data_IF_073263224303
#
_entry.id   IF_073263224303
#
_cell.length_a   1.000
_cell.length_b   1.000
_cell.length_c   1.000
_cell.angle_alpha   90.00
_cell.angle_beta   90.00
_cell.angle_gamma   90.00
#
_symmetry.space_group_name_H-M   'P 1'
#
loop_
_entity.id
_entity.type
_entity.pdbx_description
1 polymer ?
#
# COMPACT_ATOMS: atom_id res chain seq x y z
N UNK A 1 -14.76 -0.65 3.85
CA UNK A 1 -14.78 -2.06 3.49
C UNK A 1 -13.61 -2.74 3.23
N UNK A 2 -13.03 -3.40 4.54
CA UNK A 2 -12.00 -5.00 4.08
C UNK A 2 -12.30 -5.23 2.93
N UNK A 3 -11.17 -5.79 2.19
CA UNK A 3 -11.35 -6.31 0.66
C UNK A 3 -12.10 -7.97 1.17
N UNK A 4 -12.79 -8.04 0.09
CA UNK A 4 -13.70 -9.60 0.20
C UNK A 4 -12.42 -10.22 -0.52
N UNK A 5 -12.31 -11.83 0.41
CA UNK A 5 -11.64 -12.81 -0.40
C UNK A 5 -11.26 -12.65 -1.61
N UNK A 6 -12.90 -12.93 -2.88
CA UNK A 6 -12.82 -12.92 -4.10
C UNK A 6 -12.25 -11.42 -4.63
N UNK A 7 -12.71 -10.41 -4.17
CA UNK A 7 -12.07 -9.37 -4.82
C UNK A 7 -10.58 -9.53 -4.77
N UNK A 8 -9.84 -9.98 -3.54
CA UNK A 8 -7.88 -10.47 -3.45
C UNK A 8 -7.74 -10.97 -4.45
N UNK A 9 -8.48 -12.50 -4.44
CA UNK A 9 -8.04 -12.97 -5.03
C UNK A 9 -8.03 -12.69 -6.52
N UNK A 10 -8.84 -12.05 -7.14
CA UNK A 10 -9.23 -11.71 -8.35
C UNK A 10 -7.71 -10.51 -9.00
N UNK A 11 -7.76 -9.02 -7.82
CA UNK A 11 -6.73 -8.41 -7.82
C UNK A 11 -5.39 -9.37 -8.38
N UNK A 12 -4.99 -10.25 -7.86
CA UNK A 12 -3.39 -11.41 -7.53
C UNK A 12 -3.83 -12.32 -9.24
N UNK A 13 -5.20 -11.96 -9.70
CA UNK A 13 -4.97 -13.07 -11.07
C UNK A 13 -4.96 -11.54 -12.30
N UNK A 14 -4.64 -10.61 -11.94
CA UNK A 14 -4.58 -9.86 -13.08
C UNK A 14 -3.01 -9.51 -13.48
N UNK A 15 -2.61 -9.46 -14.32
CA UNK A 15 -1.06 -9.16 -15.31
C UNK A 15 -0.95 -7.34 -14.84
N UNK A 16 -1.40 -6.38 -14.43
CA UNK A 16 -1.48 -5.12 -14.08
C UNK A 16 -1.30 -5.07 -12.49
N UNK A 17 -1.28 -6.11 -11.78
CA UNK A 17 -0.85 -5.43 -10.33
C UNK A 17 0.40 -6.59 -10.11
N UNK A 18 1.02 -6.18 -8.66
CA UNK A 18 2.01 -6.84 -8.46
C UNK A 18 2.17 -6.43 -6.86
N UNK A 19 2.25 -8.12 -5.99
CA UNK A 19 2.22 -8.07 -5.05
C UNK A 19 3.22 -8.75 -4.24
N UNK A 20 4.52 -8.31 -3.13
CA UNK A 20 5.44 -8.26 -2.68
C UNK A 20 4.91 -9.09 -1.49
N UNK A 21 5.58 -10.38 -0.89
CA UNK A 21 5.83 -10.85 0.48
C UNK A 21 6.38 -10.72 1.40
N UNK A 22 6.99 -10.27 2.20
CA UNK A 22 8.11 -10.62 3.66
C UNK A 22 7.95 -12.09 4.43
N UNK A 23 8.98 -12.47 4.26
CA UNK A 23 8.98 -14.08 5.44
C UNK A 23 9.43 -13.56 6.34
N UNK A 24 9.96 -14.23 7.60
CA UNK A 24 10.47 -14.33 8.83
C UNK A 24 10.49 -15.28 9.05
N UNK A 25 11.21 -16.92 9.54
CA UNK A 25 11.42 -17.72 9.38
C UNK A 25 10.87 -18.99 8.98
N UNK A 26 10.40 -18.43 7.79
CA UNK A 26 9.38 -19.36 7.21
C UNK A 26 7.81 -19.30 7.18
N UNK A 27 7.72 -17.97 7.47
CA UNK A 27 6.37 -17.69 8.01
C UNK A 27 5.81 -16.09 7.35
N UNK A 28 4.35 -15.79 6.76
CA UNK A 28 4.26 -14.54 6.03
C UNK A 28 4.48 -13.76 7.12
N UNK A 29 5.46 -12.39 7.24
CA UNK A 29 5.45 -11.29 8.12
C UNK A 29 4.67 -10.34 7.47
N UNK A 30 4.74 -9.74 6.59
CA UNK A 30 3.61 -9.03 5.73
C UNK A 30 3.75 -9.44 4.36
N UNK A 31 2.82 -8.08 3.53
CA UNK A 31 2.45 -8.02 2.14
C UNK A 31 2.52 -6.39 1.98
N UNK A 32 2.69 -6.11 0.78
CA UNK A 32 1.70 -5.09 0.19
C UNK A 32 1.52 -5.36 -1.28
N UNK A 33 0.75 -4.60 -2.21
CA UNK A 33 0.11 -4.59 -3.30
C UNK A 33 0.42 -3.57 -4.04
N UNK A 34 0.45 -3.45 -5.29
CA UNK A 34 0.30 -2.64 -6.32
C UNK A 34 -0.69 -2.97 -7.53
N UNK A 35 -1.74 -1.59 -8.29
CA UNK A 35 -2.22 -1.64 -9.53
C UNK A 35 -2.13 -0.97 -10.02
N UNK A 36 -1.24 -1.46 -11.21
CA UNK A 36 -0.90 -0.38 -12.28
C UNK A 36 -2.27 -0.16 -13.42
N UNK A 37 -2.28 1.16 -13.78
CA UNK A 37 -3.00 1.88 -14.90
C UNK A 37 -1.93 3.03 -15.35
N UNK A 38 -1.91 2.67 -16.31
CA UNK A 38 -0.83 2.94 -17.74
C UNK A 38 0.11 3.36 -16.94
N UNK A 39 0.50 4.62 -16.48
CA UNK A 39 1.67 4.98 -15.75
C UNK A 39 1.76 5.30 -14.49
N UNK A 40 0.58 5.28 -13.75
CA UNK A 40 0.17 5.36 -12.07
C UNK A 40 -0.03 3.57 -11.75
N UNK A 41 0.46 3.88 -10.57
CA UNK A 41 0.40 2.82 -9.55
C UNK A 41 -0.29 3.32 -8.17
N UNK A 42 -1.37 2.24 -7.96
CA UNK A 42 -2.32 2.56 -7.12
C UNK A 42 -1.18 1.74 -5.76
N UNK A 43 -1.38 2.14 -4.51
CA UNK A 43 -0.86 1.16 -3.52
C UNK A 43 -2.28 0.68 -2.86
N UNK A 44 -2.23 -0.44 -2.73
CA UNK A 44 -4.04 -0.96 -2.92
C UNK A 44 -3.63 -1.68 -1.52
N UNK A 45 -2.74 -2.56 -0.90
CA UNK A 45 -2.69 -3.04 0.81
C UNK A 45 -1.31 -3.21 1.18
N UNK A 46 -0.78 -2.78 2.38
CA UNK A 46 0.12 -2.31 2.95
C UNK A 46 -0.08 -3.45 4.77
N UNK A 47 0.47 -4.43 5.13
CA UNK A 47 0.05 -5.20 6.20
C UNK A 47 1.28 -6.06 6.61
N UNK A 48 1.67 -5.79 8.28
CA UNK A 48 2.62 -6.77 8.34
C UNK A 48 1.69 -7.06 10.24
N UNK A 49 2.39 -8.62 10.54
CA UNK A 49 1.54 -9.18 11.79
C UNK A 49 2.07 -8.07 12.74
N UNK A 50 1.59 -7.98 13.90
CA UNK A 50 1.38 -7.44 14.65
C UNK A 50 2.28 -7.10 15.87
N UNK A 51 2.80 -8.53 15.86
CA UNK A 51 4.43 -9.05 16.66
C UNK A 51 5.47 -8.59 16.23
N UNK A 52 5.34 -8.51 14.27
CA UNK A 52 6.47 -8.26 14.01
C UNK A 52 6.64 -6.65 13.44
N UNK A 53 5.95 -5.66 13.69
CA UNK A 53 5.89 -4.60 14.08
C UNK A 53 7.16 -3.76 14.37
N UNK A 54 7.76 -2.20 13.84
CA UNK A 54 8.62 -1.88 14.63
C UNK A 54 9.87 -2.08 13.73
N UNK A 55 10.02 -3.34 13.22
CA UNK A 55 11.67 -4.30 12.07
C UNK A 55 11.39 -3.59 11.17
N UNK A 56 11.03 -2.29 10.60
CA UNK A 56 11.13 -2.03 9.31
C UNK A 56 10.80 -2.94 8.17
N UNK A 57 9.66 -3.72 8.78
CA UNK A 57 8.96 -5.10 7.60
C UNK A 57 8.97 -3.98 6.46
N UNK A 58 7.69 -3.61 6.42
CA UNK A 58 6.80 -2.25 5.66
C UNK A 58 7.79 -1.29 5.20
N UNK A 59 8.80 -0.54 5.42
CA UNK A 59 9.71 0.19 4.80
C UNK A 59 10.52 -0.47 3.83
N UNK A 60 10.67 -2.33 4.10
CA UNK A 60 11.62 -3.05 2.98
C UNK A 60 10.50 -3.07 2.35
N UNK A 61 9.24 -3.79 2.11
CA UNK A 61 8.39 -3.41 1.43
C UNK A 61 7.80 -2.57 0.34
N UNK A 62 7.69 -1.36 0.77
CA UNK A 62 7.39 -0.36 0.14
C UNK A 62 8.45 0.01 -1.04
N UNK A 63 10.03 0.27 -0.06
CA UNK A 63 11.07 0.20 -1.25
C UNK A 63 10.96 -0.60 -2.41
N UNK A 64 10.94 -1.92 -2.18
CA UNK A 64 11.26 -3.35 -3.15
C UNK A 64 9.35 -2.78 -4.04
N UNK A 65 8.66 -2.36 -3.54
CA UNK A 65 7.53 -2.38 -4.29
C UNK A 65 7.53 -1.03 -5.57
N UNK A 66 8.18 0.13 -5.06
CA UNK A 66 8.14 1.19 -6.02
C UNK A 66 9.32 1.17 -6.94
N UNK A 67 10.67 0.59 -6.10
CA UNK A 67 11.39 0.11 -7.22
C UNK A 67 10.65 -0.72 -8.43
N UNK A 68 10.39 -1.81 -7.90
CA UNK A 68 9.64 -2.67 -9.04
C UNK A 68 8.71 -2.00 -10.00
N UNK A 69 7.41 -0.93 -8.96
CA UNK A 69 6.59 -0.24 -10.03
C UNK A 69 7.71 0.83 -11.01
N UNK A 70 8.69 1.25 -10.68
CA UNK A 70 9.60 2.14 -11.79
C UNK A 70 9.82 1.40 -12.90
N UNK A 71 9.97 0.40 -12.27
CA UNK A 71 10.66 -0.59 -13.60
C UNK A 71 9.87 -1.60 -14.66
N UNK A 72 8.03 -1.43 -13.89
CA UNK A 72 7.33 -1.45 -15.16
C UNK A 72 6.93 -0.16 -15.89
N UNK A 73 7.06 0.94 -15.66
CA UNK A 73 7.25 2.30 -16.35
C UNK A 73 6.34 2.88 -15.61
N UNK A 74 5.81 3.06 -14.46
CA UNK A 74 4.96 3.84 -13.37
C UNK A 74 6.02 5.03 -13.11
N UNK A 75 5.66 6.22 -13.18
CA UNK A 75 6.16 7.31 -12.87
C UNK A 75 4.99 8.34 -11.65
N UNK A 76 3.82 7.34 -11.54
CA UNK A 76 3.42 8.28 -10.53
C UNK A 76 2.46 7.06 -9.68
N UNK A 77 2.95 7.51 -8.01
CA UNK A 77 2.21 6.67 -7.17
C UNK A 77 1.00 7.16 -6.52
N UNK A 78 0.01 6.90 -6.11
CA UNK A 78 -0.72 6.94 -5.26
C UNK A 78 -1.24 6.13 -4.24
N UNK A 79 -1.58 6.61 -2.69
CA UNK A 79 -2.66 5.60 -2.00
C UNK A 79 -3.86 6.56 -1.50
N UNK A 80 -4.31 5.91 -0.75
CA UNK A 80 -5.41 6.09 0.10
C UNK A 80 -5.42 5.73 1.57
N UNK A 81 -5.21 6.83 2.86
CA UNK A 81 -5.04 6.00 4.05
C UNK A 81 -5.99 6.71 5.23
N UNK A 82 -6.32 5.90 5.95
CA UNK A 82 -6.88 6.27 6.87
C UNK A 82 -6.66 7.90 7.86
N UNK A 83 -7.36 8.62 7.55
CA UNK A 83 -6.52 10.13 8.62
C UNK A 83 -6.04 10.02 9.98
N UNK A 84 -6.52 8.58 10.76
CA UNK A 84 -5.97 8.41 12.04
C UNK A 84 -4.88 7.78 11.87
N UNK A 85 -4.87 7.13 10.82
CA UNK A 85 -3.28 5.72 10.19
C UNK A 85 -2.02 6.60 10.13
N UNK A 86 -2.20 7.09 12.00
CA UNK A 86 -0.86 8.28 11.85
C UNK A 86 0.13 6.93 11.40
N UNK A 87 0.92 5.94 11.80
CA UNK A 87 1.64 5.15 11.45
C UNK A 87 1.69 4.71 10.63
N UNK A 88 1.32 4.13 9.51
CA UNK A 88 1.03 4.79 8.01
C UNK A 88 1.21 5.80 7.45
N UNK A 89 0.68 6.48 7.47
CA UNK A 89 1.19 8.17 7.09
C UNK A 89 2.55 8.52 7.01
N UNK A 90 3.03 8.18 8.74
CA UNK A 90 4.99 8.34 8.63
C UNK A 90 5.89 7.23 7.59
N UNK A 91 5.28 6.23 7.81
CA UNK A 91 5.87 5.33 6.71
C UNK A 91 5.53 5.59 4.80
N UNK A 92 4.36 6.16 4.55
CA UNK A 92 4.50 6.47 3.35
C UNK A 92 5.30 7.90 2.97
N UNK A 93 5.15 8.62 4.43
CA UNK A 93 6.10 10.18 4.39
C UNK A 93 7.24 10.09 4.06
N UNK A 94 8.39 9.08 5.17
CA UNK A 94 9.68 8.34 4.65
C UNK A 94 9.48 7.68 3.72
N UNK A 95 8.99 7.10 2.93
CA UNK A 95 9.21 6.37 1.51
C UNK A 95 8.95 7.09 0.45
N UNK A 96 8.77 8.56 0.62
CA UNK A 96 9.20 10.16 -0.20
C UNK A 96 7.16 10.46 -0.62
N UNK A 97 6.49 9.82 -0.38
CA UNK A 97 4.88 10.30 -0.37
C UNK A 97 5.28 11.64 0.07
N UNK A 98 3.79 12.48 -0.32
CA UNK A 98 3.12 14.03 0.10
C UNK A 98 1.54 14.15 0.21
N UNK A 99 1.38 14.23 0.73
CA UNK A 99 -0.26 14.46 0.74
C UNK A 99 -0.94 15.29 0.10
N UNK A 100 -1.72 14.91 -0.64
CA UNK A 100 -2.35 15.50 -2.65
C UNK A 100 -3.45 16.03 -1.73
N UNK A 101 -4.13 15.31 -1.28
CA UNK A 101 -5.57 15.91 -0.58
C UNK A 101 -6.46 14.96 0.07
N UNK A 102 -8.16 14.93 0.56
CA UNK A 102 -8.31 14.58 1.53
C UNK A 102 -9.63 13.98 1.01
N UNK A 103 -9.94 13.24 1.06
CA UNK A 103 -11.71 12.27 0.12
C UNK A 103 -12.04 12.24 1.55
N UNK A 104 -13.23 12.96 2.17
CA UNK A 104 -14.37 13.49 3.09
C UNK A 104 -15.12 11.81 3.02
N UNK A 105 -15.26 11.29 4.36
CA UNK A 105 -16.11 9.88 4.58
C UNK A 105 -15.26 8.66 3.42
N UNK A 106 -14.46 8.60 2.94
CA UNK A 106 -14.24 7.45 2.03
C UNK A 106 -14.15 6.20 2.75
N UNK A 107 -14.04 6.57 4.15
CA UNK A 107 -13.90 4.84 4.67
C UNK A 107 -14.99 4.87 5.57
N UNK A 108 -15.66 3.11 5.46
CA UNK A 108 -16.97 3.39 5.92
C UNK A 108 -16.47 2.26 7.14
N UNK A 109 -17.39 2.28 8.25
CA UNK A 109 -16.93 1.17 9.57
C UNK A 109 -15.30 1.63 10.33
N UNK A 110 -15.47 2.74 10.82
CA UNK A 110 -16.36 4.05 11.24
C UNK A 110 -15.48 4.52 10.00
N UNK A 111 -16.95 5.49 9.78
CA UNK A 111 -17.04 7.00 8.92
C UNK A 111 -15.63 7.67 8.99
N UNK A 112 -14.54 7.17 8.14
CA UNK A 112 -13.48 8.48 8.25
C UNK A 112 -13.22 9.15 7.09
N UNK A 113 -11.94 9.95 7.06
CA UNK A 113 -11.65 10.61 6.13
C UNK A 113 -10.57 9.85 5.77
N UNK A 114 -10.12 9.79 4.18
CA UNK A 114 -8.65 9.20 3.42
C UNK A 114 -7.70 10.77 3.47
N UNK A 115 -6.68 10.27 4.04
CA UNK A 115 -5.90 11.38 2.98
C UNK A 115 -4.88 10.80 1.65
N UNK A 116 -5.41 11.32 0.43
CA UNK A 116 -5.12 11.12 -0.34
C UNK A 116 -3.11 11.18 -0.11
N UNK A 117 -2.14 10.32 -0.98
CA UNK A 117 -1.00 10.79 -0.98
C UNK A 117 0.18 10.44 -1.90
N UNK A 118 0.69 11.36 -3.31
CA UNK A 118 0.73 10.92 -3.90
C UNK A 118 2.38 10.82 -4.15
N UNK A 119 3.41 10.21 -4.74
CA UNK A 119 5.06 10.28 -5.17
C UNK A 119 4.98 10.41 -6.80
N UNK A 120 5.88 11.22 -6.96
CA UNK A 120 6.68 11.11 -8.50
C UNK A 120 7.94 10.95 -8.77
#
# INVERSE_FOLDING_TARGET
>A
MPWSKAGFASSLAQKNTLYLCAFSDGELAGYCGLLQVLDEGEITNVAVKKSLRGQKIASRLMDELLKKGTLRGISFFVLEVRKSNSAAIHLYEKSGFTKAGIRRNFYEKPIEDAVIMSKQ
#
